data_IF_409708333338
#
_entry.id   IF_409708333338
#
_cell.length_a   1.000
_cell.length_b   1.000
_cell.length_c   1.000
_cell.angle_alpha   90.00
_cell.angle_beta   90.00
_cell.angle_gamma   90.00
#
_symmetry.space_group_name_H-M   'P 1'
#
loop_
_entity.id
_entity.type
_entity.pdbx_description
1 polymer ?
#
# COMPACT_ATOMS: atom_id res chain seq x y z
N UNK A 1 -38.54 -2.25 -23.00
CA UNK A 1 -37.94 -1.54 -21.55
C UNK A 1 -36.46 -2.55 -20.82
N UNK A 2 -36.62 -3.72 -21.31
CA UNK A 2 -35.58 -5.14 -20.59
C UNK A 2 -34.13 -4.49 -21.52
N UNK A 3 -33.89 -4.23 -23.04
CA UNK A 3 -32.66 -3.78 -23.28
C UNK A 3 -32.15 -2.78 -22.58
N UNK A 4 -32.30 -1.87 -22.49
CA UNK A 4 -31.69 -0.78 -21.55
C UNK A 4 -31.31 -1.17 -20.05
N UNK A 5 -32.20 -2.02 -19.50
CA UNK A 5 -32.09 -2.53 -18.24
C UNK A 5 -30.79 -3.77 -17.97
N UNK A 6 -30.63 -4.24 -19.21
CA UNK A 6 -29.74 -5.25 -19.28
C UNK A 6 -28.81 -5.18 -20.07
N UNK A 7 -28.67 -3.89 -20.15
CA UNK A 7 -27.26 -3.00 -20.82
C UNK A 7 -26.45 -2.07 -19.41
N UNK A 8 -27.63 -1.82 -18.84
CA UNK A 8 -27.23 -1.10 -17.42
C UNK A 8 -26.99 -2.13 -16.59
N UNK A 9 -27.57 -3.35 -16.37
CA UNK A 9 -26.87 -4.61 -15.97
C UNK A 9 -25.69 -5.31 -16.04
N UNK A 10 -25.19 -5.37 -17.33
CA UNK A 10 -23.74 -6.05 -18.09
C UNK A 10 -23.02 -5.17 -17.59
N UNK A 11 -23.32 -3.56 -17.68
CA UNK A 11 -22.26 -2.55 -17.27
C UNK A 11 -21.48 -2.35 -15.63
N UNK A 12 -23.03 -2.58 -15.05
CA UNK A 12 -22.63 -2.35 -13.27
C UNK A 12 -21.97 -3.86 -13.79
N UNK A 13 -22.50 -5.05 -13.69
CA UNK A 13 -22.23 -6.51 -13.00
C UNK A 13 -20.92 -6.81 -14.11
N UNK A 14 -20.64 -6.67 -14.87
CA UNK A 14 -19.77 -7.42 -15.60
C UNK A 14 -17.95 -6.42 -15.78
N UNK A 15 -18.55 -5.08 -15.78
CA UNK A 15 -17.49 -4.14 -15.97
C UNK A 15 -17.27 -3.48 -14.70
N UNK A 16 -18.31 -2.42 -14.02
CA UNK A 16 -17.62 -1.61 -12.93
C UNK A 16 -17.75 -2.47 -11.57
N UNK A 17 -18.41 -3.80 -11.83
CA UNK A 17 -18.17 -4.82 -10.38
C UNK A 17 -17.00 -5.44 -10.26
N UNK A 18 -16.42 -5.68 -11.51
CA UNK A 18 -14.97 -6.38 -11.94
C UNK A 18 -13.97 -5.13 -11.48
N UNK A 19 -13.02 -5.81 -10.37
CA UNK A 19 -12.12 -4.66 -9.51
C UNK A 19 -11.00 -4.28 -10.70
N UNK A 20 -10.64 -5.36 -11.66
CA UNK A 20 -9.32 -5.46 -12.83
C UNK A 20 -10.08 -4.47 -14.05
N UNK A 21 -11.00 -4.34 -14.04
CA UNK A 21 -11.49 -3.65 -15.07
C UNK A 21 -11.88 -2.22 -14.12
N UNK A 22 -12.36 -1.81 -13.48
CA UNK A 22 -12.32 -0.75 -12.45
C UNK A 22 -11.02 0.00 -12.59
N UNK A 23 -10.12 -0.77 -11.83
CA UNK A 23 -8.69 0.08 -11.70
C UNK A 23 -8.53 0.46 -13.31
N UNK A 24 -8.16 -0.33 -14.46
CA UNK A 24 -8.12 0.50 -16.03
C UNK A 24 -9.00 1.42 -16.42
N UNK A 25 -10.10 1.58 -16.08
CA UNK A 25 -11.02 2.73 -16.28
C UNK A 25 -10.96 3.97 -15.47
N UNK A 26 -10.06 3.72 -14.06
CA UNK A 26 -9.57 4.83 -13.33
C UNK A 26 -8.34 5.32 -13.70
N UNK A 27 -7.40 4.85 -13.81
CA UNK A 27 -5.99 4.85 -14.94
C UNK A 27 -6.48 5.64 -15.68
N UNK A 28 -7.12 5.18 -16.93
CA UNK A 28 -8.09 5.76 -18.45
C UNK A 28 -8.10 6.99 -17.65
N UNK A 29 -9.33 7.21 -17.03
CA UNK A 29 -9.14 8.62 -16.79
C UNK A 29 -8.15 9.85 -16.08
N UNK A 30 -7.46 9.22 -15.14
CA UNK A 30 -6.48 9.83 -14.77
C UNK A 30 -5.70 10.18 -16.05
N UNK A 31 -5.04 9.50 -16.77
CA UNK A 31 -4.20 9.35 -17.65
C UNK A 31 -5.10 10.49 -18.57
N UNK A 32 -6.22 10.81 -19.41
CA UNK A 32 -7.20 11.70 -20.11
C UNK A 32 -6.91 13.02 -18.72
N UNK A 33 -7.20 12.90 -17.65
CA UNK A 33 -7.06 14.31 -16.65
C UNK A 33 -5.22 15.15 -17.06
N UNK A 34 -4.67 13.95 -17.17
CA UNK A 34 -2.96 14.51 -17.38
C UNK A 34 -2.96 14.97 -18.72
N UNK A 35 -4.02 15.19 -19.86
CA UNK A 35 -3.93 15.31 -21.31
C UNK A 35 -2.94 14.51 -22.27
N UNK A 36 -2.87 12.91 -21.24
CA UNK A 36 -1.93 12.24 -22.07
C UNK A 36 -2.82 11.65 -23.63
N UNK A 37 -1.68 11.36 -24.71
CA UNK A 37 -2.22 10.88 -26.02
C UNK A 37 -3.35 9.71 -25.86
N UNK A 38 -3.98 8.96 -26.58
CA UNK A 38 -4.83 7.95 -26.78
C UNK A 38 -4.55 7.18 -26.50
N UNK A 39 -3.22 6.79 -27.23
CA UNK A 39 -2.49 5.69 -27.21
C UNK A 39 -1.89 5.45 -25.61
N UNK A 40 -1.44 5.93 -24.95
CA UNK A 40 -0.93 6.38 -23.81
C UNK A 40 -2.29 6.01 -22.84
N UNK A 41 -3.08 6.69 -22.88
CA UNK A 41 -4.67 6.04 -22.02
C UNK A 41 -4.90 4.81 -22.42
N UNK A 42 -5.05 4.50 -23.62
CA UNK A 42 -5.54 2.71 -23.65
C UNK A 42 -4.54 1.73 -22.99
N UNK A 43 -2.81 2.28 -23.33
CA UNK A 43 -1.80 1.64 -22.97
C UNK A 43 -1.83 1.78 -21.38
N UNK A 44 -1.87 2.74 -20.74
CA UNK A 44 -2.09 2.55 -19.16
C UNK A 44 -3.04 1.55 -18.52
N UNK A 45 -4.53 2.26 -19.62
CA UNK A 45 -5.55 1.08 -18.59
C UNK A 45 -5.08 0.06 -18.86
N UNK A 46 -4.95 -0.86 -19.86
CA UNK A 46 -4.86 -2.36 -20.27
C UNK A 46 -3.59 -2.39 -19.16
N UNK A 47 -2.72 -1.76 -18.99
CA UNK A 47 -1.53 -2.32 -18.08
C UNK A 47 -1.79 -2.25 -16.82
N UNK A 48 -2.98 -1.16 -15.95
CA UNK A 48 -3.62 -1.66 -15.27
C UNK A 48 -4.31 -2.59 -14.94
N UNK A 49 -5.30 -3.00 -15.57
CA UNK A 49 -5.87 -4.26 -15.84
C UNK A 49 -5.13 -5.40 -15.95
N UNK A 50 -4.17 -5.49 -16.09
CA UNK A 50 -3.60 -6.96 -16.13
C UNK A 50 -2.66 -6.73 -15.13
N UNK A 51 -2.08 -5.87 -14.45
CA UNK A 51 -1.28 -5.99 -13.35
C UNK A 51 -1.94 -6.30 -12.08
N UNK A 52 -3.23 -6.13 -12.28
CA UNK A 52 -4.34 -6.48 -11.05
C UNK A 52 -4.19 -7.91 -11.16
N UNK A 53 -5.12 -8.61 -12.26
CA UNK A 53 -5.01 -9.44 -12.45
C UNK A 53 -4.09 -10.78 -12.31
N UNK A 54 -2.73 -9.65 -12.85
CA UNK A 54 -1.78 -10.81 -12.01
C UNK A 54 -1.34 -10.98 -10.45
N UNK A 55 -1.70 -10.32 -10.19
CA UNK A 55 -1.68 -9.90 -9.00
C UNK A 55 -2.41 -11.31 -8.24
N UNK A 56 -3.80 -10.73 -8.61
CA UNK A 56 -4.97 -12.02 -8.48
C UNK A 56 -4.42 -13.96 -8.47
N UNK A 57 -4.00 -14.08 -9.17
CA UNK A 57 -3.17 -14.84 -9.86
C UNK A 57 -1.79 -15.28 -9.38
N UNK A 58 -0.90 -14.37 -8.87
CA UNK A 58 0.55 -14.50 -7.85
C UNK A 58 -0.24 -14.91 -6.32
N UNK A 59 -1.32 -14.32 -5.84
CA UNK A 59 -1.83 -14.32 -4.82
C UNK A 59 -2.04 -15.60 -4.37
N UNK A 60 -2.82 -16.37 -5.36
CA UNK A 60 -3.56 -18.01 -5.66
C UNK A 60 -2.32 -19.01 -5.31
N UNK A 61 -1.14 -18.27 -5.92
CA UNK A 61 -0.06 -19.63 -6.55
C UNK A 61 0.58 -19.48 -5.02
N UNK A 62 0.69 -18.30 -4.24
CA UNK A 62 1.40 -18.27 -3.06
C UNK A 62 0.88 -18.81 -1.86
N UNK A 63 -1.15 -18.87 -2.30
CA UNK A 63 -1.15 -19.15 -0.98
C UNK A 63 -1.32 -20.19 -0.88
N UNK A 64 -1.66 -21.02 -2.47
CA UNK A 64 -1.89 -22.87 -2.48
C UNK A 64 -0.17 -23.25 -2.12
N UNK A 65 0.85 -22.97 -2.23
CA UNK A 65 1.72 -22.91 -2.09
C UNK A 65 2.51 -23.09 -0.08
N UNK A 66 1.56 -22.23 0.52
CA UNK A 66 1.82 -21.65 1.78
C UNK A 66 0.60 -22.82 2.85
N UNK A 67 -0.08 -23.00 2.29
CA UNK A 67 -1.40 -24.20 2.84
C UNK A 67 -0.74 -25.44 3.27
N UNK A 68 0.05 -26.07 2.74
CA UNK A 68 0.77 -27.23 3.27
C UNK A 68 1.23 -27.11 4.72
N UNK A 69 2.28 -25.87 4.20
CA UNK A 69 2.84 -25.53 5.81
C UNK A 69 2.19 -25.01 6.90
N UNK A 70 0.92 -24.20 6.44
CA UNK A 70 -0.06 -24.09 7.64
C UNK A 70 -0.60 -25.29 8.41
N UNK A 71 -1.03 -26.46 7.47
CA UNK A 71 -1.70 -27.50 8.39
C UNK A 71 -0.35 -28.44 8.83
N UNK A 72 1.02 -28.14 8.30
CA UNK A 72 1.54 -29.10 9.07
C UNK A 72 2.05 -27.92 10.46
N UNK A 73 2.11 -27.38 10.16
CA UNK A 73 2.31 -26.06 11.82
C UNK A 73 0.84 -26.18 12.90
N UNK A 74 0.24 -26.69 12.13
CA UNK A 74 -1.04 -26.40 13.22
C UNK A 74 -1.33 -28.51 13.48
N UNK A 75 -0.66 -28.65 12.76
CA UNK A 75 -0.89 -30.33 13.66
C UNK A 75 0.17 -30.23 13.97
N UNK A 76 1.80 -29.75 14.48
CA UNK A 76 2.76 -30.27 14.93
C UNK A 76 2.58 -28.81 16.38
N UNK A 77 2.03 -27.95 16.43
CA UNK A 77 1.98 -27.22 17.37
C UNK A 77 0.32 -26.81 17.79
N UNK A 78 -0.56 -27.44 17.48
CA UNK A 78 -2.32 -26.91 18.12
C UNK A 78 -2.46 -25.06 17.48
N UNK A 79 -1.30 -24.46 16.79
CA UNK A 79 -1.55 -23.58 16.75
C UNK A 79 -2.51 -23.13 15.58
N UNK A 80 -3.71 -22.30 15.18
CA UNK A 80 -4.02 -21.81 14.82
C UNK A 80 -3.73 -20.51 13.61
N UNK A 81 -3.32 -20.41 12.22
CA UNK A 81 -2.64 -19.01 11.87
C UNK A 81 -2.65 -19.05 10.33
N UNK A 82 -2.33 -18.04 10.17
CA UNK A 82 -2.50 -17.86 8.19
C UNK A 82 -0.71 -17.42 8.25
N UNK A 83 -0.19 -17.44 7.05
CA UNK A 83 1.09 -17.48 7.06
C UNK A 83 1.21 -16.25 6.33
N UNK A 84 1.61 -15.03 6.91
CA UNK A 84 1.80 -13.63 6.55
C UNK A 84 2.44 -13.21 5.17
N UNK A 85 1.80 -13.33 4.78
CA UNK A 85 1.86 -12.69 3.27
C UNK A 85 1.22 -11.76 2.77
N UNK A 86 1.46 -10.49 2.77
CA UNK A 86 0.88 -9.19 2.80
C UNK A 86 0.24 -9.30 1.19
N UNK A 87 0.90 -9.39 -0.07
CA UNK A 87 0.47 -9.67 -1.12
C UNK A 87 -0.76 -11.11 -1.66
N UNK A 88 -0.74 -12.22 -0.69
CA UNK A 88 -1.50 -12.75 -0.84
C UNK A 88 -3.01 -12.85 -0.21
N UNK A 89 -2.75 -12.27 1.10
CA UNK A 89 -3.81 -11.96 1.81
C UNK A 89 -4.65 -10.29 0.77
N UNK A 90 -3.90 -9.48 0.47
CA UNK A 90 -4.06 -8.97 -0.33
C UNK A 90 -4.98 -8.82 -1.38
N UNK A 91 -4.45 -9.76 -2.26
CA UNK A 91 -5.13 -10.05 -3.02
C UNK A 91 -6.18 -10.78 -3.31
N UNK A 92 -6.62 -11.92 -2.67
CA UNK A 92 -7.98 -12.60 -2.40
C UNK A 92 -8.80 -11.69 -1.51
N UNK A 93 -8.78 -10.73 -0.46
CA UNK A 93 -9.39 -10.11 -0.38
C UNK A 93 -9.98 -8.76 -1.61
N UNK A 94 -8.78 -8.64 -2.36
CA UNK A 94 -9.81 -7.49 -3.44
C UNK A 94 -10.37 -8.28 -4.55
N UNK A 95 -9.97 -9.44 -4.52
CA UNK A 95 -11.19 -10.53 -5.21
C UNK A 95 -12.80 -10.25 -4.80
N UNK A 96 -12.58 -10.24 -3.46
CA UNK A 96 -14.14 -10.51 -2.54
C UNK A 96 -14.63 -8.30 -2.78
N UNK A 97 -13.59 -8.00 -2.74
CA UNK A 97 -13.91 -6.15 -1.88
C UNK A 97 -13.50 -5.46 -2.78
N UNK A 98 -12.83 -5.46 -4.23
CA UNK A 98 -12.28 -4.65 -4.84
C UNK A 98 -12.75 -3.77 -5.53
N UNK A 99 -14.06 -3.97 -5.60
CA UNK A 99 -15.16 -2.58 -5.99
C UNK A 99 -14.94 -1.78 -4.72
N UNK A 100 -15.05 -2.10 -3.94
CA UNK A 100 -15.16 -0.77 -2.59
C UNK A 100 -13.67 -0.24 -2.09
N UNK A 101 -12.59 -1.51 -2.28
CA UNK A 101 -11.64 -1.08 -2.53
C UNK A 101 -10.99 0.11 -3.67
N UNK A 102 -10.99 0.17 -4.53
CA UNK A 102 -11.18 1.00 -5.68
C UNK A 102 -11.81 2.05 -5.30
N UNK A 103 -12.93 2.27 -5.40
CA UNK A 103 -13.68 3.72 -4.67
C UNK A 103 -13.13 4.14 -3.67
N UNK A 104 -12.79 3.00 -2.61
CA UNK A 104 -11.88 4.13 -1.37
C UNK A 104 -10.40 4.56 -1.43
N UNK A 105 -9.69 4.22 -2.59
CA UNK A 105 -8.70 4.83 -2.95
C UNK A 105 -8.38 5.53 -3.01
N UNK A 106 -9.78 5.78 -4.63
CA UNK A 106 -9.50 7.22 -5.27
C UNK A 106 -10.48 8.35 -4.07
N UNK A 107 -11.34 7.72 -3.56
CA UNK A 107 -11.90 9.26 -2.87
C UNK A 107 -11.01 9.08 -1.46
N UNK A 108 -10.44 8.43 -1.17
CA UNK A 108 -8.51 8.66 -0.27
C UNK A 108 -8.01 9.57 -0.62
N UNK A 109 -7.95 9.12 -2.15
CA UNK A 109 -6.40 10.41 -2.77
C UNK A 109 -6.88 11.53 -2.67
N UNK A 110 -8.57 11.54 -3.28
CA UNK A 110 -9.00 13.22 -3.09
C UNK A 110 -8.72 13.60 -2.32
N UNK A 111 -9.04 12.71 -0.61
CA UNK A 111 -9.49 13.91 0.27
C UNK A 111 -8.00 14.27 0.64
N UNK A 112 -7.22 13.11 0.61
CA UNK A 112 -5.51 13.76 0.72
C UNK A 112 -5.11 14.66 0.23
N UNK A 113 -5.23 15.17 -0.79
CA UNK A 113 -5.36 16.18 -1.88
C UNK A 113 -6.03 17.47 -0.86
N UNK A 114 -7.06 17.45 -0.93
CA UNK A 114 -7.94 18.10 -0.08
C UNK A 114 -7.28 18.88 1.43
N UNK A 115 -7.02 17.33 2.23
CA UNK A 115 -6.24 17.92 3.42
C UNK A 115 -4.73 19.03 2.91
N UNK A 116 -3.87 18.08 2.24
CA UNK A 116 -2.81 18.70 1.98
C UNK A 116 -3.23 20.41 0.94
N UNK A 117 -3.81 20.37 0.78
CA UNK A 117 -4.18 22.03 0.41
C UNK A 117 -4.78 22.85 1.30
N UNK A 118 -5.46 22.33 2.15
CA UNK A 118 -6.22 23.19 2.84
C UNK A 118 -5.71 22.82 4.04
N UNK A 119 -4.96 22.08 4.89
CA UNK A 119 -4.24 22.08 6.21
C UNK A 119 -3.10 22.08 6.12
N UNK A 120 -2.22 22.52 6.86
CA UNK A 120 -0.57 22.40 7.01
C UNK A 120 0.37 21.36 6.68
N UNK A 121 -0.69 20.18 6.61
CA UNK A 121 0.06 18.93 6.51
C UNK A 121 0.21 18.61 4.77
N UNK A 122 1.02 19.55 4.28
CA UNK A 122 1.11 19.47 3.09
C UNK A 122 2.17 18.30 1.91
N UNK A 123 1.68 17.24 2.69
CA UNK A 123 2.17 15.53 2.03
C UNK A 123 1.23 15.14 1.04
N UNK A 124 1.90 14.79 -0.33
CA UNK A 124 1.43 13.94 -1.39
C UNK A 124 1.90 12.54 -1.09
N UNK A 125 0.90 11.44 -0.77
CA UNK A 125 1.84 10.06 -1.01
C UNK A 125 1.53 9.77 -2.50
N UNK A 126 2.63 8.87 -2.89
CA UNK A 126 2.53 8.82 -4.05
C UNK A 126 2.56 6.89 -4.04
N UNK A 127 2.67 6.72 -3.19
CA UNK A 127 3.29 5.21 -3.23
C UNK A 127 2.06 4.29 -3.51
N UNK A 128 1.76 4.84 -5.09
CA UNK A 128 0.51 3.18 -5.26
C UNK A 128 -0.26 1.97 -4.88
N UNK A 129 1.21 1.18 -4.51
CA UNK A 129 0.64 -0.22 -4.52
C UNK A 129 0.46 -0.51 -2.78
N UNK A 130 1.43 0.52 -2.08
CA UNK A 130 1.11 0.57 -0.51
C UNK A 130 -0.46 1.19 -0.20
N UNK A 131 -0.74 2.24 -1.20
CA UNK A 131 -2.20 2.82 -1.00
C UNK A 131 -3.13 2.02 -0.85
N UNK A 132 -2.94 1.62 -2.43
CA UNK A 132 -4.02 -0.50 -2.54
C UNK A 132 -4.16 -0.86 -1.55
N UNK A 133 -2.86 -1.57 -0.53
CA UNK A 133 -2.76 -2.26 0.35
C UNK A 133 -3.65 -1.91 1.25
N UNK A 134 -3.43 -0.63 1.55
CA UNK A 134 -3.89 0.16 2.99
C UNK A 134 -5.43 0.36 2.67
N UNK A 135 -5.80 0.67 1.71
CA UNK A 135 -6.93 0.49 0.94
C UNK A 135 -7.85 -0.77 1.39
N UNK A 136 -7.65 -1.94 0.86
CA UNK A 136 -8.05 -2.88 1.06
C UNK A 136 -8.24 -3.69 2.98
N UNK A 137 -6.88 -2.98 3.69
CA UNK A 137 -7.08 -3.42 4.75
C UNK A 137 -8.24 -2.98 5.48
N UNK A 138 -8.10 -1.80 4.97
CA UNK A 138 -9.36 -1.10 5.95
C UNK A 138 -10.84 -1.09 5.56
N UNK A 139 -10.82 -1.34 3.94
CA UNK A 139 -12.19 -1.92 3.31
C UNK A 139 -11.95 -3.60 4.22
N UNK A 140 -11.53 -4.40 4.33
CA UNK A 140 -11.75 -5.75 5.22
C UNK A 140 -12.42 -5.49 6.67
N UNK A 141 -11.32 -4.65 7.20
CA UNK A 141 -11.95 -4.27 8.60
C UNK A 141 -13.03 -3.89 9.20
N UNK A 142 -13.37 -3.10 8.04
CA UNK A 142 -14.68 -1.89 7.77
C UNK A 142 -15.94 -3.04 7.49
N UNK A 143 -15.44 -3.84 6.10
CA UNK A 143 -16.98 -4.93 5.63
C UNK A 143 -16.91 -6.02 6.91
N UNK A 144 -16.35 -6.83 7.60
CA UNK A 144 -15.93 -7.71 8.18
C UNK A 144 -16.80 -7.65 9.75
N UNK A 145 -17.06 -5.93 10.04
CA UNK A 145 -17.27 -5.48 10.92
C UNK A 145 -18.91 -5.32 10.65
N UNK A 146 -19.60 -5.66 9.45
CA UNK A 146 -20.67 -5.46 9.03
C UNK A 146 -21.31 -3.96 8.60
N UNK A 147 -20.20 -3.39 8.47
CA UNK A 147 -20.85 -1.99 7.85
C UNK A 147 -21.38 -2.28 6.85
N UNK A 148 -22.51 -1.32 6.16
CA UNK A 148 -22.86 -0.75 5.12
C UNK A 148 -21.99 -0.28 4.03
N UNK A 149 -22.07 -1.04 2.88
CA UNK A 149 -20.78 -0.93 1.45
C UNK A 149 -20.57 0.72 1.48
N UNK A 150 -21.46 1.43 1.10
CA UNK A 150 -21.69 3.10 1.26
C UNK A 150 -20.99 3.67 2.37
N UNK A 151 -20.99 2.71 3.48
CA UNK A 151 -20.30 3.77 4.73
C UNK A 151 -19.07 2.93 4.74
N UNK A 152 -18.41 1.98 4.28
CA UNK A 152 -17.11 1.50 4.23
C UNK A 152 -16.37 1.73 3.21
N UNK A 153 -16.90 2.39 2.16
CA UNK A 153 -16.05 3.58 1.06
C UNK A 153 -15.85 4.97 1.65
N UNK A 154 -16.83 5.23 2.28
CA UNK A 154 -17.04 6.94 2.64
C UNK A 154 -15.94 7.36 4.09
N UNK A 155 -16.23 5.91 4.99
CA UNK A 155 -15.25 5.83 6.15
C UNK A 155 -13.83 5.89 6.04
N UNK A 156 -13.77 4.56 5.20
CA UNK A 156 -12.55 4.18 4.74
C UNK A 156 -11.44 5.05 3.65
N UNK A 157 -12.69 6.16 3.27
CA UNK A 157 -11.83 7.15 2.31
C UNK A 157 -11.20 8.18 3.13
N UNK A 158 -12.11 8.94 3.89
CA UNK A 158 -11.67 9.38 4.97
C UNK A 158 -10.29 8.70 5.89
N UNK A 159 -10.56 8.11 6.38
CA UNK A 159 -9.50 7.28 7.12
C UNK A 159 -8.28 7.26 6.31
N UNK A 160 -8.03 6.73 5.23
CA UNK A 160 -7.17 6.58 4.11
C UNK A 160 -6.42 7.89 3.57
N UNK A 161 -7.22 8.93 3.86
CA UNK A 161 -6.65 10.09 3.18
C UNK A 161 -6.16 11.30 4.40
N UNK A 162 -6.16 10.60 5.61
CA UNK A 162 -5.95 11.05 6.79
C UNK A 162 -4.55 10.57 6.83
N UNK A 163 -4.46 9.17 6.91
CA UNK A 163 -3.12 8.60 7.23
C UNK A 163 -2.19 8.91 5.71
N UNK A 164 -2.81 8.97 5.05
CA UNK A 164 -1.42 9.28 3.43
C UNK A 164 -0.82 10.94 4.23
N UNK A 165 -1.68 11.77 4.85
CA UNK A 165 -0.96 13.19 5.18
C UNK A 165 -0.20 12.89 6.54
N UNK A 166 -1.09 12.77 7.56
CA UNK A 166 -0.50 12.41 8.77
C UNK A 166 0.83 11.97 9.19
N UNK A 167 0.56 10.20 8.51
CA UNK A 167 2.20 9.46 8.37
C UNK A 167 3.39 10.12 8.00
N UNK A 168 3.33 10.84 6.83
CA UNK A 168 4.63 11.48 6.33
C UNK A 168 4.96 12.72 6.69
N UNK A 169 3.93 13.32 7.75
CA UNK A 169 4.25 14.33 8.38
C UNK A 169 4.87 13.97 10.00
N UNK A 170 4.55 12.56 10.31
CA UNK A 170 5.13 12.22 11.56
C UNK A 170 6.43 11.72 11.20
N UNK A 171 6.96 10.95 10.08
CA UNK A 171 8.09 10.36 9.38
C UNK A 171 9.02 11.51 9.66
N UNK A 172 8.69 12.97 8.82
CA UNK A 172 9.17 13.94 8.31
C UNK A 172 10.43 14.18 9.53
N UNK A 173 10.06 14.64 10.74
CA UNK A 173 11.62 15.23 11.32
C UNK A 173 12.70 14.03 11.43
N UNK A 174 12.11 12.82 11.57
CA UNK A 174 13.61 11.81 11.54
C UNK A 174 14.34 11.82 10.00
N UNK A 175 13.17 11.83 9.11
CA UNK A 175 13.50 11.84 7.31
C UNK A 175 14.43 13.14 6.88
N UNK A 176 14.42 14.37 7.65
CA UNK A 176 15.14 15.23 7.63
C UNK A 176 16.43 15.29 7.85
N UNK A 177 16.92 14.73 9.23
CA UNK A 177 17.87 14.06 9.82
C UNK A 177 19.01 13.21 9.30
N UNK A 178 17.85 12.35 8.38
CA UNK A 178 19.07 11.31 7.40
C UNK A 178 19.21 11.89 6.20
N UNK A 179 18.10 12.67 4.97
CA UNK A 179 18.01 12.95 3.93
C UNK A 179 19.21 14.38 3.83
N UNK A 180 19.19 15.77 4.97
CA UNK A 180 19.64 16.38 4.80
C UNK A 180 19.05 17.78 4.87
N UNK A 181 17.60 17.43 3.97
CA UNK A 181 16.97 18.56 3.17
C UNK A 181 15.31 17.82 3.35
N UNK A 182 14.72 19.24 3.23
CA UNK A 182 13.32 19.32 3.24
C UNK A 182 12.37 18.23 1.42
N UNK A 183 12.99 18.15 1.08
CA UNK A 183 12.63 17.22 -0.33
C UNK A 183 11.93 16.64 -0.31
N UNK A 184 12.04 15.17 0.26
CA UNK A 184 11.02 14.62 0.09
C UNK A 184 10.28 13.70 1.83
N UNK A 185 9.67 13.22 1.59
CA UNK A 185 8.91 12.65 2.78
C UNK A 185 9.29 11.37 3.14
N UNK A 186 8.71 10.41 3.82
CA UNK A 186 8.25 8.66 3.40
C UNK A 186 6.98 8.64 4.00
N UNK A 187 6.64 7.82 2.05
CA UNK A 187 5.12 7.64 1.99
C UNK A 187 4.78 5.72 2.40
N UNK A 188 5.09 5.99 3.87
CA UNK A 188 4.63 4.05 4.16
C UNK A 188 3.79 4.14 5.13
N UNK A 189 3.27 2.90 5.34
CA UNK A 189 2.09 2.60 6.54
C UNK A 189 2.34 2.46 7.43
N UNK A 190 3.66 1.98 7.53
CA UNK A 190 5.46 1.37 8.67
C UNK A 190 5.59 2.61 9.31
N UNK A 191 5.07 3.34 9.05
CA UNK A 191 5.53 4.80 8.97
C UNK A 191 5.54 4.77 11.29
N UNK A 192 4.61 4.25 11.75
CA UNK A 192 4.84 3.62 13.29
C UNK A 192 6.12 3.29 14.03
N UNK A 193 6.44 1.93 13.50
CA UNK A 193 7.68 1.36 13.04
C UNK A 193 8.94 2.41 13.07
N UNK A 194 8.89 3.03 12.14
CA UNK A 194 10.56 4.01 11.94
C UNK A 194 10.13 5.03 12.97
N UNK A 195 9.04 5.43 13.27
CA UNK A 195 9.06 6.78 14.46
C UNK A 195 9.65 5.91 16.06
N UNK A 196 8.96 5.14 15.69
CA UNK A 196 9.58 4.33 17.31
C UNK A 196 10.70 3.82 17.76
N UNK A 197 11.60 3.39 16.00
CA UNK A 197 13.06 3.09 16.12
C UNK A 197 13.32 4.14 16.27
N UNK A 198 13.29 5.48 15.88
CA UNK A 198 13.92 6.24 15.90
C UNK A 198 13.88 7.52 16.91
N UNK A 199 13.11 7.16 17.81
CA UNK A 199 12.63 7.64 19.29
C UNK A 199 13.55 6.88 19.90
N UNK A 200 13.40 5.31 20.25
CA UNK A 200 14.38 4.41 20.67
C UNK A 200 15.73 4.71 20.42
N UNK A 201 16.41 4.92 19.25
CA UNK A 201 17.73 4.94 18.95
C UNK A 201 18.08 6.76 19.50
N UNK A 202 16.90 7.64 19.91
CA UNK A 202 17.52 8.73 20.35
C UNK A 202 17.23 8.82 21.74
N UNK A 203 17.14 7.79 22.48
CA UNK A 203 16.87 7.50 23.84
C UNK A 203 18.13 7.01 24.16
N UNK A 204 18.44 5.56 23.63
CA UNK A 204 19.87 4.47 23.98
C UNK A 204 20.79 5.33 23.36
N UNK A 205 20.91 6.47 22.28
CA UNK A 205 22.34 5.95 21.52
C UNK A 205 23.23 7.27 21.98
N UNK A 206 23.20 7.69 22.84
CA UNK A 206 23.95 8.77 23.97
C UNK A 206 23.99 9.51 23.06
N UNK A 207 24.89 11.11 23.68
CA UNK A 207 25.06 12.12 23.14
C UNK A 207 26.79 12.44 23.04
N UNK A 208 27.07 13.37 22.22
CA UNK A 208 28.74 13.73 22.47
C UNK A 208 29.60 12.88 22.29
N UNK A 209 30.58 12.24 23.21
CA UNK A 209 31.52 11.34 22.77
C UNK A 209 30.91 9.83 23.37
N UNK A 210 29.67 9.98 23.57
CA UNK A 210 29.29 8.79 24.55
C UNK A 210 28.18 8.30 22.84
N UNK A 211 28.08 8.64 21.94
CA UNK A 211 26.99 8.84 20.61
C UNK A 211 27.92 7.15 20.14
N UNK A 212 26.44 6.29 19.66
CA UNK A 212 26.40 5.65 19.37
C UNK A 212 26.84 5.34 17.84
N UNK A 213 27.95 5.02 17.14
CA UNK A 213 28.96 5.16 16.13
C UNK A 213 27.67 4.24 15.02
N UNK A 214 27.24 5.67 14.04
CA UNK A 214 26.65 5.10 12.48
C UNK A 214 26.97 3.77 12.27
N UNK A 215 26.49 2.97 11.35
CA UNK A 215 26.86 1.11 10.67
C UNK A 215 27.34 1.82 9.90
N UNK A 216 26.58 3.11 9.30
CA UNK A 216 27.67 3.33 7.76
C UNK A 216 28.88 4.17 7.95
N UNK A 217 29.61 4.08 8.42
CA UNK A 217 30.46 4.56 9.17
C UNK A 217 31.78 3.07 9.99
N UNK A 218 31.14 1.85 9.82
CA UNK A 218 31.77 0.76 9.85
C UNK A 218 32.56 0.48 9.33
N UNK A 219 34.05 0.50 9.40
CA UNK A 219 35.29 0.11 9.08
C UNK A 219 35.31 -1.63 8.95
N UNK A 220 34.57 -2.34 7.93
CA UNK A 220 34.68 -3.75 7.95
C UNK A 220 36.14 -3.84 7.01
N UNK A 221 36.49 -5.90 7.80
CA UNK A 221 37.63 -6.03 7.01
C UNK A 221 37.84 -6.36 5.31
N UNK A 222 38.14 -6.55 4.82
CA UNK A 222 38.37 -6.75 2.81
C UNK A 222 37.57 -7.94 2.73
N UNK A 223 37.45 -8.75 3.40
CA UNK A 223 36.46 -10.11 3.07
C UNK A 223 35.35 -9.86 3.41
N UNK A 224 34.83 -8.93 4.17
CA UNK A 224 33.48 -8.83 4.77
C UNK A 224 33.10 -7.07 4.13
N UNK A 225 33.74 -6.48 3.24
CA UNK A 225 33.44 -4.81 2.57
C UNK A 225 32.34 -4.71 1.33
N UNK A 226 31.83 -6.76 1.32
CA UNK A 226 30.38 -6.68 -0.09
C UNK A 226 29.67 -6.12 0.99
N UNK A 227 29.36 -6.31 2.50
CA UNK A 227 28.52 -6.10 3.33
C UNK A 227 28.05 -4.76 3.82
N UNK A 228 28.79 -3.57 2.84
CA UNK A 228 28.47 -2.18 2.96
C UNK A 228 27.72 -2.15 1.97
N UNK A 229 27.14 -2.89 0.79
CA UNK A 229 26.40 -2.78 -0.23
C UNK A 229 24.94 -3.07 0.17
N UNK A 230 24.56 -1.58 0.09
CA UNK A 230 22.88 -2.15 1.05
C UNK A 230 22.19 -3.18 0.25
N UNK A 231 22.34 -3.22 -1.09
CA UNK A 231 21.56 -4.15 -1.88
C UNK A 231 21.89 -5.91 -1.26
N UNK A 232 23.49 -5.77 -0.79
CA UNK A 232 23.76 -7.50 -0.23
C UNK A 232 23.70 -7.39 1.22
N UNK A 233 23.83 -6.39 1.90
CA UNK A 233 23.23 -6.14 3.36
C UNK A 233 21.93 -6.96 3.40
N UNK A 234 20.92 -6.29 2.56
CA UNK A 234 19.29 -6.56 2.18
C UNK A 234 19.26 -7.99 2.10
N UNK A 235 20.57 -8.62 0.99
CA UNK A 235 19.85 -9.70 0.69
C UNK A 235 20.31 -11.01 1.42
N UNK A 236 20.77 -10.82 2.45
CA UNK A 236 21.49 -11.61 3.59
C UNK A 236 20.55 -11.38 5.06
N UNK A 237 20.08 -10.26 4.64
CA UNK A 237 18.89 -10.18 6.50
C UNK A 237 17.74 -10.95 5.93
#
# INVERSE_FOLDING_TARGET
MDWLLNIAQFLVNEILAVPAFLIGIITAVGLAAMKRSGGQIAGGAIKATLGFLLIGAGATLVTDSLEPLGIMIEGATGMHGVVPTNEAIAGIAQEQFGSQVAWLMILGFVVSLLLARFTPLRYVFLTGHHVLFMATMITIILATADYANWLVVVLGAVLLGVLMVSLPALAHPWTRKITGDDSVAIGHFGTAGYVAAGAVGKLVGGKGSAASKSTEDLKLPEGLRFLRDSMVATALS
#
